data_IF_205812099935
#
_entry.id   IF_205812099935
#
_cell.length_a   1.000
_cell.length_b   1.000
_cell.length_c   1.000
_cell.angle_alpha   90.00
_cell.angle_beta   90.00
_cell.angle_gamma   90.00
#
_symmetry.space_group_name_H-M   'P 1'
#
loop_
_entity.id
_entity.type
_entity.pdbx_description
1 polymer ?
#
# COMPACT_ATOMS: atom_id res chain seq x y z
N UNK A 1 -44.70 44.89 -54.53
CA UNK A 1 -45.71 44.67 -53.24
C UNK A 1 -44.90 45.24 -51.99
N UNK A 2 -44.93 46.26 -51.77
CA UNK A 2 -46.06 47.39 -51.13
C UNK A 2 -46.18 46.84 -49.59
N UNK A 3 -45.59 47.45 -48.45
CA UNK A 3 -45.67 49.21 -48.26
C UNK A 3 -44.70 49.25 -46.89
N UNK A 4 -43.53 50.15 -47.11
CA UNK A 4 -44.05 51.52 -46.14
C UNK A 4 -44.07 51.78 -45.01
N UNK A 5 -43.65 52.61 -43.92
CA UNK A 5 -42.82 53.32 -43.66
C UNK A 5 -42.85 53.89 -41.77
N UNK A 6 -41.77 54.35 -42.09
CA UNK A 6 -41.02 55.94 -40.85
C UNK A 6 -41.66 55.65 -39.90
N UNK A 7 -40.92 56.38 -39.12
CA UNK A 7 -40.54 56.68 -37.79
C UNK A 7 -39.26 56.51 -36.40
N UNK A 8 -38.47 57.85 -36.63
CA UNK A 8 -38.39 58.79 -35.40
C UNK A 8 -38.13 58.75 -34.25
N UNK A 9 -37.05 58.96 -33.99
CA UNK A 9 -36.86 59.43 -32.35
C UNK A 9 -36.90 60.63 -31.70
N UNK A 10 -36.27 61.15 -30.61
CA UNK A 10 -35.83 60.32 -29.42
C UNK A 10 -36.66 61.00 -27.94
N UNK A 11 -36.30 61.29 -26.85
CA UNK A 11 -36.18 61.73 -25.41
C UNK A 11 -36.90 61.53 -24.31
N UNK A 12 -36.50 61.03 -23.26
CA UNK A 12 -37.12 61.28 -22.15
C UNK A 12 -36.00 60.43 -21.03
N UNK A 13 -34.67 60.77 -20.53
CA UNK A 13 -34.20 60.85 -18.99
C UNK A 13 -35.07 60.66 -17.90
N UNK A 14 -35.10 60.10 -16.90
CA UNK A 14 -34.46 60.35 -15.63
C UNK A 14 -33.52 58.82 -14.66
N UNK A 15 -32.76 59.24 -13.84
CA UNK A 15 -31.56 59.03 -13.28
C UNK A 15 -32.46 57.90 -12.01
N UNK A 16 -32.05 56.72 -11.83
CA UNK A 16 -31.75 56.07 -10.59
C UNK A 16 -30.53 54.99 -11.00
N UNK A 17 -29.09 55.04 -10.09
CA UNK A 17 -28.46 54.92 -9.41
C UNK A 17 -28.88 53.33 -8.26
N UNK A 18 -27.97 52.38 -8.41
CA UNK A 18 -27.42 51.82 -7.55
C UNK A 18 -26.66 50.54 -8.01
N UNK A 19 -25.86 50.87 -7.65
CA UNK A 19 -24.63 48.96 -7.13
C UNK A 19 -25.68 48.01 -7.43
N UNK A 20 -24.46 47.21 -8.37
CA UNK A 20 -24.36 45.62 -8.31
C UNK A 20 -22.87 45.61 -9.03
N UNK A 21 -22.14 44.26 -7.97
CA UNK A 21 -21.07 43.69 -7.97
C UNK A 21 -20.51 43.46 -9.24
N UNK A 22 -19.53 43.56 -9.99
CA UNK A 22 -18.28 42.45 -10.51
C UNK A 22 -18.29 41.74 -10.34
N UNK A 23 -18.75 40.27 -10.41
CA UNK A 23 -18.13 38.93 -10.28
C UNK A 23 -16.78 38.99 -11.02
N UNK A 24 -15.54 38.85 -10.08
CA UNK A 24 -14.21 38.77 -10.77
C UNK A 24 -13.92 37.16 -11.44
N UNK A 25 -14.75 37.11 -12.46
CA UNK A 25 -14.04 35.83 -13.21
C UNK A 25 -13.17 35.33 -12.98
N UNK A 26 -12.53 34.23 -12.08
CA UNK A 26 -11.14 34.01 -11.52
C UNK A 26 -11.18 33.38 -12.74
N UNK A 27 -10.35 33.32 -14.06
CA UNK A 27 -10.30 32.68 -15.26
C UNK A 27 -9.70 31.26 -15.10
N UNK A 28 -9.73 30.69 -16.44
CA UNK A 28 -8.99 28.92 -16.28
C UNK A 28 -7.67 29.35 -16.45
N UNK A 29 -7.16 30.20 -16.58
CA UNK A 29 -5.39 30.51 -16.83
C UNK A 29 -4.84 30.45 -15.35
N UNK A 30 -5.39 30.65 -14.72
CA UNK A 30 -4.85 30.02 -12.63
C UNK A 30 -4.82 28.69 -12.92
N UNK A 31 -5.91 27.88 -13.66
CA UNK A 31 -5.95 26.85 -13.00
C UNK A 31 -5.10 25.38 -14.18
N UNK A 32 -4.49 26.07 -14.84
CA UNK A 32 -3.87 25.55 -15.81
C UNK A 32 -2.67 25.80 -15.47
N UNK A 33 -2.22 26.85 -14.64
CA UNK A 33 -0.69 27.25 -14.15
C UNK A 33 -0.16 26.47 -13.13
N UNK A 34 -1.30 25.91 -12.02
CA UNK A 34 -0.87 25.20 -10.78
C UNK A 34 -0.74 23.90 -11.67
N UNK A 35 -1.86 23.17 -12.40
CA UNK A 35 -1.28 21.84 -12.93
C UNK A 35 -0.24 21.84 -13.66
N UNK A 36 0.26 23.10 -14.48
CA UNK A 36 2.01 22.45 -14.47
C UNK A 36 2.87 22.53 -13.77
N UNK A 37 2.44 23.31 -12.90
CA UNK A 37 3.48 23.50 -11.86
C UNK A 37 3.37 22.28 -10.95
N UNK A 38 2.23 21.78 -10.43
CA UNK A 38 2.20 20.60 -9.57
C UNK A 38 3.03 19.37 -10.22
N UNK A 39 2.68 19.43 -12.12
CA UNK A 39 3.76 18.07 -12.80
C UNK A 39 5.21 18.47 -12.95
N UNK A 40 5.65 19.44 -12.99
CA UNK A 40 7.00 19.92 -12.30
C UNK A 40 7.49 19.70 -11.34
N UNK A 41 6.88 19.71 -10.55
CA UNK A 41 7.86 19.29 -8.93
C UNK A 41 7.75 18.09 -9.14
N UNK A 42 6.83 17.43 -9.34
CA UNK A 42 7.10 15.98 -9.68
C UNK A 42 8.22 15.19 -10.21
N UNK A 43 8.10 15.76 -11.58
CA UNK A 43 9.83 15.69 -12.83
C UNK A 43 11.07 16.08 -11.95
N UNK A 44 11.09 17.08 -10.81
CA UNK A 44 11.78 17.83 -9.89
C UNK A 44 12.26 16.47 -9.39
N UNK A 45 11.27 16.17 -8.14
CA UNK A 45 11.70 15.17 -7.12
C UNK A 45 12.04 14.30 -7.84
N UNK A 46 11.67 12.87 -9.07
CA UNK A 46 12.14 12.37 -9.45
C UNK A 46 13.63 12.24 -10.31
N UNK A 47 14.15 13.70 -10.52
CA UNK A 47 15.55 13.85 -11.56
C UNK A 47 16.24 14.30 -10.07
N UNK A 48 15.87 14.63 -8.67
CA UNK A 48 16.64 14.95 -7.99
C UNK A 48 16.61 13.71 -6.86
N UNK A 49 16.09 12.52 -6.90
CA UNK A 49 16.40 11.23 -6.57
C UNK A 49 17.52 10.63 -7.06
N UNK A 50 17.35 10.87 -8.86
CA UNK A 50 18.57 10.24 -9.36
C UNK A 50 19.86 10.66 -9.35
N UNK A 51 19.67 12.12 -9.41
CA UNK A 51 20.94 12.77 -8.72
C UNK A 51 21.62 12.25 -7.18
N UNK A 52 20.96 12.40 -6.46
CA UNK A 52 21.12 11.42 -5.06
C UNK A 52 21.69 10.09 -5.38
N UNK A 53 21.20 9.09 -5.75
CA UNK A 53 21.62 7.83 -6.18
C UNK A 53 22.49 7.84 -6.90
N UNK A 54 22.89 8.73 -8.15
CA UNK A 54 24.01 8.53 -8.31
C UNK A 54 25.54 9.31 -7.77
N UNK A 55 24.80 9.84 -7.25
CA UNK A 55 26.45 10.79 -6.13
C UNK A 55 26.60 9.95 -5.15
N UNK A 56 25.67 9.27 -4.25
CA UNK A 56 25.69 7.77 -3.24
C UNK A 56 26.60 7.01 -4.17
N UNK A 57 26.25 6.31 -4.91
CA UNK A 57 26.84 5.09 -5.61
C UNK A 57 28.23 5.80 -6.00
N UNK A 58 28.64 6.69 -6.57
CA UNK A 58 29.83 7.26 -6.75
C UNK A 58 30.60 7.29 -5.92
N UNK A 59 30.32 8.26 -4.49
CA UNK A 59 30.87 7.78 -3.20
C UNK A 59 31.50 6.87 -2.55
N UNK A 60 30.39 5.84 -2.57
CA UNK A 60 30.04 4.63 -2.32
C UNK A 60 31.88 3.60 -2.89
N UNK A 61 31.68 3.83 -4.40
CA UNK A 61 32.63 3.25 -5.23
C UNK A 61 34.35 3.98 -5.07
N UNK A 62 34.21 5.61 -4.79
CA UNK A 62 35.53 6.10 -4.64
C UNK A 62 36.04 5.81 -3.44
N UNK A 63 35.24 5.55 -2.03
CA UNK A 63 35.63 4.99 -0.84
C UNK A 63 36.46 3.47 -0.79
N UNK A 64 35.13 2.84 -1.12
CA UNK A 64 35.94 1.34 -0.97
C UNK A 64 36.52 0.91 -1.86
N UNK A 65 36.51 1.47 -3.09
CA UNK A 65 37.44 1.14 -4.29
C UNK A 65 37.02 0.00 -4.72
N UNK A 66 35.94 -0.76 -4.44
CA UNK A 66 35.64 -1.51 -5.09
C UNK A 66 34.64 -2.23 -6.46
N UNK A 67 35.79 -2.60 -7.12
CA UNK A 67 34.99 -2.73 -8.64
C UNK A 67 33.72 -2.95 -9.08
N UNK A 68 33.31 -4.22 -8.09
CA UNK A 68 31.50 -4.57 -8.29
C UNK A 68 30.93 -3.43 -7.94
N UNK A 69 30.90 -2.56 -7.44
CA UNK A 69 30.29 -1.19 -7.27
C UNK A 69 29.86 -0.01 -8.42
N UNK A 70 31.54 0.02 -9.53
CA UNK A 70 31.53 0.66 -10.50
C UNK A 70 30.98 -0.07 -11.39
N UNK A 71 30.61 -1.35 -11.42
CA UNK A 71 30.30 -2.42 -12.37
C UNK A 71 28.69 -2.48 -12.55
N UNK A 72 28.24 -2.16 -11.29
CA UNK A 72 26.99 -2.07 -10.83
C UNK A 72 26.00 -0.87 -11.31
N UNK A 73 27.22 0.20 -11.15
CA UNK A 73 26.55 1.46 -11.11
C UNK A 73 26.70 1.96 -13.02
N UNK A 74 27.55 1.62 -13.84
CA UNK A 74 27.56 0.99 -15.19
C UNK A 74 26.41 0.78 -15.90
N UNK A 75 26.42 -0.78 -15.53
CA UNK A 75 25.12 -1.29 -15.75
C UNK A 75 23.44 -0.87 -15.31
N UNK A 76 23.81 0.15 -14.19
CA UNK A 76 22.31 1.22 -14.25
C UNK A 76 22.07 2.02 -15.02
N UNK A 77 23.09 2.43 -15.77
CA UNK A 77 23.55 3.70 -16.47
C UNK A 77 22.52 3.20 -18.08
N UNK A 78 22.94 1.70 -18.10
CA UNK A 78 22.71 1.19 -19.45
C UNK A 78 21.33 0.80 -19.63
N UNK A 79 20.66 0.74 -17.91
CA UNK A 79 18.99 0.19 -17.88
C UNK A 79 18.64 1.48 -17.77
N UNK A 80 18.79 2.21 -17.50
CA UNK A 80 18.33 3.59 -17.76
C UNK A 80 17.93 4.30 -19.36
N UNK A 81 19.12 3.99 -19.95
CA UNK A 81 19.58 3.94 -21.18
C UNK A 81 18.30 3.21 -22.04
N UNK A 82 18.16 1.73 -22.03
CA UNK A 82 17.40 0.91 -22.64
C UNK A 82 15.85 1.50 -22.33
N UNK A 83 15.75 2.05 -20.85
CA UNK A 83 14.33 2.54 -20.39
C UNK A 83 13.76 3.55 -21.45
N UNK A 84 15.11 4.45 -21.40
CA UNK A 84 14.87 5.60 -22.54
C UNK A 84 14.70 5.56 -23.60
N UNK A 85 15.33 4.43 -24.69
CA UNK A 85 14.88 4.10 -25.62
C UNK A 85 13.39 3.11 -25.94
N UNK A 86 13.26 2.99 -24.95
CA UNK A 86 12.06 1.92 -24.99
C UNK A 86 11.06 3.63 -25.06
N UNK A 87 11.20 3.90 -24.10
CA UNK A 87 10.06 4.94 -23.97
C UNK A 87 9.81 6.00 -25.51
N UNK A 88 11.18 7.04 -25.75
CA UNK A 88 10.97 7.43 -26.83
C UNK A 88 11.39 6.94 -27.93
N UNK A 89 12.13 6.30 -28.18
CA UNK A 89 11.82 5.33 -29.78
C UNK A 89 10.55 4.39 -29.97
N UNK A 90 10.36 3.31 -29.09
CA UNK A 90 9.66 2.04 -29.14
C UNK A 90 8.25 2.19 -28.90
N UNK A 91 7.91 3.70 -28.11
CA UNK A 91 6.65 4.24 -27.28
C UNK A 91 6.07 3.19 -26.70
N UNK A 92 7.07 2.31 -26.26
CA UNK A 92 6.89 1.25 -25.06
C UNK A 92 7.40 2.05 -23.48
N UNK A 93 6.26 2.70 -23.40
CA UNK A 93 6.15 3.38 -22.42
C UNK A 93 6.17 2.79 -20.63
N UNK A 94 4.83 1.84 -20.51
CA UNK A 94 4.94 0.70 -19.40
C UNK A 94 5.81 0.03 -19.20
N UNK A 95 6.55 -0.37 -20.02
CA UNK A 95 8.09 -1.65 -19.73
C UNK A 95 9.13 -0.60 -19.96
N UNK A 96 9.14 0.81 -20.33
CA UNK A 96 10.01 2.03 -19.57
C UNK A 96 9.97 1.99 -18.36
N UNK A 97 9.02 2.71 -17.85
CA UNK A 97 8.52 2.97 -16.78
C UNK A 97 8.58 1.83 -15.44
N UNK A 98 8.70 0.13 -16.35
CA UNK A 98 8.75 -1.06 -15.35
C UNK A 98 10.27 -1.34 -14.92
N UNK A 99 11.49 -0.82 -16.00
CA UNK A 99 12.10 -0.86 -15.61
C UNK A 99 13.56 -0.18 -15.09
N UNK A 100 12.36 1.48 -14.81
CA UNK A 100 12.85 2.51 -14.06
C UNK A 100 12.49 2.18 -12.56
N UNK A 101 11.07 1.88 -12.32
CA UNK A 101 10.40 1.71 -10.54
C UNK A 101 11.62 0.43 -10.32
N UNK A 102 11.78 -0.71 -11.12
CA UNK A 102 12.80 -1.90 -10.88
C UNK A 102 13.90 -1.54 -10.17
N UNK A 103 14.81 -0.54 -11.44
CA UNK A 103 16.38 -0.82 -11.04
C UNK A 103 16.15 0.45 -9.96
N UNK A 104 15.29 1.86 -10.01
CA UNK A 104 15.46 3.05 -8.83
C UNK A 104 15.41 1.99 -7.42
N UNK A 105 14.24 0.97 -7.02
CA UNK A 105 13.94 0.03 -5.55
C UNK A 105 15.58 -0.76 -5.51
N UNK A 106 16.27 -1.15 -7.00
CA UNK A 106 17.54 -2.17 -6.33
C UNK A 106 18.62 -1.00 -6.54
N UNK A 107 18.73 0.37 -6.68
CA UNK A 107 19.99 1.26 -6.41
C UNK A 107 19.54 1.83 -5.07
N UNK A 108 18.61 1.99 -4.86
CA UNK A 108 18.51 2.46 -3.36
C UNK A 108 18.45 1.83 -2.33
N UNK A 109 18.23 0.35 -2.49
CA UNK A 109 18.54 -0.45 -1.66
C UNK A 109 19.84 -0.85 -1.25
N UNK A 110 20.62 -0.71 -2.62
CA UNK A 110 22.42 -0.82 -2.40
C UNK A 110 23.16 0.18 -1.72
N UNK A 111 22.37 1.22 -1.65
CA UNK A 111 22.38 2.35 -0.92
C UNK A 111 22.60 2.37 0.71
N UNK A 112 21.13 2.11 0.66
CA UNK A 112 21.17 1.26 1.96
C UNK A 112 21.90 0.34 2.72
N UNK A 113 22.12 -0.56 2.08
CA UNK A 113 23.14 -1.79 2.82
C UNK A 113 24.53 -1.77 2.54
N UNK A 114 25.42 -0.83 1.60
CA UNK A 114 26.56 -0.81 1.32
C UNK A 114 26.99 0.33 2.16
N UNK A 115 27.09 0.66 3.67
CA UNK A 115 27.35 1.44 4.43
C UNK A 115 28.46 1.08 5.15
N UNK A 116 29.15 1.99 5.10
CA UNK A 116 30.64 2.27 5.87
C UNK A 116 30.93 3.52 6.99
N UNK A 117 31.13 3.17 8.07
CA UNK A 117 31.80 4.26 8.89
C UNK A 117 32.65 5.20 8.07
N UNK A 118 33.56 4.65 7.22
CA UNK A 118 34.72 5.43 6.71
C UNK A 118 33.76 6.89 5.45
N UNK A 119 32.19 6.96 5.48
CA UNK A 119 31.51 7.25 5.08
C UNK A 119 31.02 8.91 5.97
N UNK A 120 31.07 8.34 6.82
CA UNK A 120 30.14 9.73 7.65
C UNK A 120 31.12 11.24 7.75
N UNK A 121 31.93 10.99 7.27
CA UNK A 121 32.93 12.62 7.14
C UNK A 121 33.32 12.94 5.91
N UNK A 122 32.71 12.09 5.02
CA UNK A 122 32.42 12.93 3.33
C UNK A 122 31.71 13.88 2.83
N UNK A 123 32.15 14.95 2.45
CA UNK A 123 31.13 15.78 2.22
C UNK A 123 30.39 15.35 1.03
N UNK A 124 30.24 14.33 0.05
CA UNK A 124 29.59 14.23 -1.05
C UNK A 124 28.85 13.13 -0.36
N UNK A 125 28.57 12.56 0.30
CA UNK A 125 28.02 11.76 0.94
C UNK A 125 27.09 12.46 1.67
N UNK A 126 27.28 13.42 2.61
CA UNK A 126 26.55 14.33 3.03
C UNK A 126 25.34 15.27 2.29
N UNK A 127 25.98 15.76 0.97
CA UNK A 127 24.97 16.12 -0.26
C UNK A 127 24.18 15.43 -0.40
N UNK A 128 24.66 13.85 -0.98
CA UNK A 128 23.73 12.67 -1.43
C UNK A 128 22.78 12.62 -0.09
N UNK A 129 23.10 12.70 0.83
CA UNK A 129 21.99 12.31 1.77
C UNK A 129 20.73 13.42 2.46
N UNK A 130 20.97 14.92 1.78
CA UNK A 130 20.14 15.86 1.91
C UNK A 130 19.64 15.84 0.46
N UNK A 131 20.09 15.67 -0.25
CA UNK A 131 19.18 15.28 -1.55
C UNK A 131 18.34 14.38 -1.48
N UNK A 132 18.76 12.96 -1.36
CA UNK A 132 17.61 11.99 -0.52
C UNK A 132 16.32 11.87 -0.05
N UNK A 133 16.70 12.91 1.21
CA UNK A 133 15.79 13.69 1.64
C UNK A 133 14.70 14.60 1.22
N UNK A 134 15.67 15.83 0.56
CA UNK A 134 14.84 16.57 0.05
C UNK A 134 13.95 16.53 -1.28
N UNK A 135 14.04 14.53 -2.06
CA UNK A 135 13.55 14.39 -2.96
C UNK A 135 12.27 13.74 -2.50
N UNK A 136 12.18 13.25 -0.80
CA UNK A 136 11.22 12.99 -0.21
C UNK A 136 10.42 13.98 0.28
N UNK A 137 10.77 14.75 0.27
CA UNK A 137 9.47 16.53 0.90
C UNK A 137 9.22 16.87 -0.19
N UNK A 138 10.11 16.88 -1.90
CA UNK A 138 9.40 17.62 -2.49
C UNK A 138 8.39 16.65 -3.17
N UNK A 139 8.65 14.95 -3.02
CA UNK A 139 7.28 13.89 -3.54
C UNK A 139 5.97 14.19 -2.55
N UNK A 140 6.23 14.36 -1.59
CA UNK A 140 4.88 14.59 -0.20
C UNK A 140 4.29 15.92 -0.64
N UNK A 141 4.98 16.82 -1.06
CA UNK A 141 4.11 18.28 -1.44
C UNK A 141 3.67 17.88 -2.34
N UNK A 142 4.03 16.91 -3.23
CA UNK A 142 3.60 16.94 -4.83
C UNK A 142 2.30 16.41 -4.82
N UNK A 143 2.35 14.90 -3.97
CA UNK A 143 1.31 14.05 -3.51
C UNK A 143 -0.09 15.02 -2.74
N UNK A 144 0.34 15.52 -1.26
CA UNK A 144 -0.29 16.80 -0.91
C UNK A 144 -1.04 17.77 -1.87
N UNK A 145 -0.42 18.32 -2.49
CA UNK A 145 -1.37 19.31 -3.64
C UNK A 145 -1.50 18.69 -4.68
N UNK A 146 -1.81 17.54 -5.16
CA UNK A 146 -2.76 17.11 -6.20
C UNK A 146 -3.97 16.52 -5.49
N UNK A 147 -3.65 15.76 -3.96
CA UNK A 147 -4.67 15.53 -3.40
C UNK A 147 -5.82 17.07 -2.92
N UNK A 148 -5.21 18.21 -2.66
CA UNK A 148 -6.03 19.53 -2.28
C UNK A 148 -6.73 19.93 -3.49
N UNK A 149 -6.12 20.05 -4.55
CA UNK A 149 -6.47 20.36 -6.20
C UNK A 149 -7.32 19.11 -6.56
N UNK A 150 -7.66 17.95 -5.26
CA UNK A 150 -8.70 16.78 -6.34
C UNK A 150 -8.39 16.89 -7.82
N UNK A 151 -6.95 16.53 -8.29
CA UNK A 151 -6.54 16.17 -9.63
C UNK A 151 -6.33 14.99 -9.58
N UNK A 152 -6.44 14.13 -8.25
CA UNK A 152 -6.17 12.81 -8.45
C UNK A 152 -7.42 11.83 -8.60
N UNK A 153 -7.25 10.75 -9.41
CA UNK A 153 -8.29 9.49 -9.83
C UNK A 153 -8.01 8.75 -9.14
N UNK A 154 -8.68 8.20 -8.10
CA UNK A 154 -8.44 6.97 -7.28
C UNK A 154 -9.20 5.55 -8.62
N UNK A 155 -8.40 5.44 -8.43
CA UNK A 155 -8.37 3.84 -8.71
C UNK A 155 -8.33 2.40 -7.87
N UNK A 156 -9.10 1.67 -7.81
CA UNK A 156 -9.39 0.55 -6.69
C UNK A 156 -8.33 -1.02 -7.21
N UNK A 157 -6.76 -0.56 -6.39
CA UNK A 157 -6.13 -1.51 -6.78
C UNK A 157 -5.34 -1.72 -5.47
N UNK A 158 -4.97 -3.06 -5.29
CA UNK A 158 -3.98 -3.58 -4.13
C UNK A 158 -2.58 -2.90 -3.53
N UNK A 159 -1.62 -2.99 -4.88
CA UNK A 159 -0.40 -2.53 -4.77
C UNK A 159 -0.57 -1.85 -6.52
N UNK A 160 0.42 -1.30 -6.48
CA UNK A 160 0.63 -0.31 -8.16
C UNK A 160 1.64 -0.87 -8.80
N UNK A 161 1.74 -1.33 -10.33
CA UNK A 161 3.08 -1.89 -10.41
C UNK A 161 4.57 -1.48 -10.30
N UNK A 162 3.85 -0.02 -10.02
CA UNK A 162 5.37 0.81 -9.70
C UNK A 162 6.03 0.49 -8.23
N UNK A 163 4.85 0.27 -7.08
CA UNK A 163 5.34 0.08 -5.42
C UNK A 163 5.80 -1.39 -6.04
N UNK A 164 5.28 -2.79 -6.46
CA UNK A 164 5.61 -4.18 -6.75
C UNK A 164 6.78 -4.02 -7.35
N UNK A 165 7.15 -3.07 -8.48
CA UNK A 165 8.40 -3.22 -9.27
C UNK A 165 9.91 -2.50 -8.28
N UNK A 166 9.09 -1.22 -7.04
CA UNK A 166 10.29 -0.87 -6.11
C UNK A 166 10.89 -1.65 -5.13
N UNK A 167 9.41 -2.34 -4.67
CA UNK A 167 9.67 -3.47 -3.82
C UNK A 167 10.49 -4.58 -3.93
N UNK A 168 10.10 -5.22 -5.28
CA UNK A 168 11.32 -6.11 -5.54
C UNK A 168 12.52 -5.78 -6.09
N UNK A 169 13.02 -4.73 -6.52
CA UNK A 169 14.63 -4.10 -6.57
C UNK A 169 14.73 -4.07 -5.00
N UNK A 170 14.26 -3.43 -4.51
CA UNK A 170 15.10 -3.61 -2.76
C UNK A 170 15.27 -5.12 -2.51
N UNK A 171 14.26 -5.73 -2.50
CA UNK A 171 14.43 -7.33 -2.57
C UNK A 171 15.39 -7.54 -2.93
N UNK A 172 15.60 -7.64 -4.24
CA UNK A 172 16.92 -7.95 -5.00
C UNK A 172 17.94 -7.35 -4.46
N UNK A 173 18.11 -6.50 -4.08
CA UNK A 173 19.56 -5.42 -3.84
C UNK A 173 19.90 -6.31 -2.59
N UNK A 174 18.88 -6.94 -1.08
CA UNK A 174 19.21 -7.87 -0.71
C UNK A 174 20.23 -8.93 -0.81
N UNK A 175 19.92 -9.10 -2.11
CA UNK A 175 20.65 -10.52 -2.41
C UNK A 175 22.45 -10.10 -2.52
N UNK A 176 22.63 -8.72 -2.31
CA UNK A 176 24.46 -8.72 -2.11
C UNK A 176 24.61 -9.03 -0.53
N UNK A 177 23.27 -9.05 0.09
CA UNK A 177 24.21 -9.89 1.51
C UNK A 177 24.10 -11.45 1.68
N UNK A 178 24.62 -11.64 3.44
CA UNK A 178 24.34 -13.03 3.40
C UNK A 178 23.11 -13.62 3.63
N UNK A 179 23.14 -14.87 3.56
CA UNK A 179 21.86 -15.28 2.89
C UNK A 179 20.44 -15.34 3.64
N UNK A 180 20.90 -15.25 5.16
CA UNK A 180 20.35 -15.38 6.13
C UNK A 180 19.58 -13.98 6.59
N UNK A 181 20.51 -12.93 6.41
CA UNK A 181 20.21 -11.14 6.04
C UNK A 181 19.78 -11.05 5.16
N UNK A 182 19.47 -11.79 4.08
CA UNK A 182 18.67 -11.22 2.79
C UNK A 182 17.54 -11.76 2.78
N UNK A 183 17.05 -13.34 3.76
CA UNK A 183 16.14 -13.67 3.40
C UNK A 183 15.15 -12.73 4.72
N UNK A 184 15.43 -12.57 5.57
CA UNK A 184 14.89 -11.58 6.72
C UNK A 184 14.56 -10.21 6.11
N UNK A 185 15.36 -9.44 4.93
CA UNK A 185 15.36 -8.27 4.11
C UNK A 185 13.75 -8.34 3.15
N UNK A 186 14.26 -9.29 2.61
CA UNK A 186 12.89 -10.18 1.31
C UNK A 186 11.57 -9.91 2.51
N UNK A 187 11.51 -10.86 3.52
CA UNK A 187 10.08 -10.55 4.66
C UNK A 187 9.75 -9.45 5.23
N UNK A 188 10.93 -8.45 5.37
CA UNK A 188 10.46 -7.25 5.56
C UNK A 188 9.74 -6.06 4.64
N UNK A 189 10.26 -6.81 3.37
CA UNK A 189 9.98 -6.24 2.16
C UNK A 189 8.46 -6.66 1.83
N UNK A 190 8.44 -7.98 2.46
CA UNK A 190 6.79 -8.54 2.05
C UNK A 190 5.98 -8.11 3.10
N UNK A 191 6.45 -7.85 4.41
CA UNK A 191 5.75 -6.99 5.53
C UNK A 191 5.34 -5.92 5.14
N UNK A 192 6.34 -4.62 4.17
CA UNK A 192 6.01 -3.21 3.71
C UNK A 192 5.02 -3.61 2.81
N UNK A 193 4.98 -4.43 1.73
CA UNK A 193 3.82 -4.82 0.62
C UNK A 193 2.43 -4.67 1.47
N UNK A 194 2.79 -5.74 2.29
CA UNK A 194 1.37 -6.33 2.94
C UNK A 194 1.06 -4.88 3.66
N UNK A 195 1.53 -3.96 4.09
CA UNK A 195 1.22 -2.56 5.20
C UNK A 195 0.72 -1.48 4.25
N UNK A 196 1.35 -1.77 2.76
CA UNK A 196 0.95 -0.86 2.07
C UNK A 196 -0.66 -1.02 1.28
N UNK A 197 -0.64 -1.88 1.35
CA UNK A 197 -2.17 -2.59 0.80
C UNK A 197 -3.49 -2.83 1.90
N UNK A 198 -2.94 -2.78 3.06
CA UNK A 198 -3.62 -2.60 4.66
C UNK A 198 -3.89 -1.08 4.46
N UNK A 199 -2.47 -0.17 4.13
CA UNK A 199 -3.39 1.70 4.55
C UNK A 199 -4.12 1.56 3.05
N UNK A 200 -3.94 1.48 2.31
CA UNK A 200 -4.64 1.56 0.70
C UNK A 200 -6.30 0.84 1.15
N UNK A 201 -6.59 -0.12 1.97
CA UNK A 201 -7.80 -0.73 2.03
C UNK A 201 -8.28 -0.02 3.14
N UNK A 202 -7.54 0.79 3.80
CA UNK A 202 -7.68 1.81 5.23
C UNK A 202 -8.57 0.66 6.18
N UNK A 203 -8.19 0.05 6.65
CA UNK A 203 -8.35 -0.98 7.51
C UNK A 203 -8.45 0.15 9.07
N UNK A 204 -8.61 -0.38 9.90
CA UNK A 204 -8.96 0.26 11.16
C UNK A 204 -7.71 0.28 11.67
N UNK A 205 -6.91 -0.65 11.53
CA UNK A 205 -5.64 -0.77 12.64
C UNK A 205 -4.69 -0.74 11.37
N UNK A 206 -4.66 0.16 10.28
CA UNK A 206 -3.83 0.23 9.38
C UNK A 206 -2.54 1.13 10.16
N UNK A 207 -3.23 1.85 10.60
CA UNK A 207 -2.36 3.23 10.97
C UNK A 207 -1.04 2.65 12.22
N UNK A 208 -1.80 1.50 13.07
CA UNK A 208 -1.27 0.86 14.09
C UNK A 208 -0.56 0.03 13.80
N UNK A 209 -0.81 -0.89 12.65
CA UNK A 209 0.13 -1.54 11.49
C UNK A 209 1.57 -0.63 11.51
N UNK A 210 1.05 0.50 10.96
CA UNK A 210 2.20 1.26 10.33
C UNK A 210 3.11 1.61 11.43
N UNK A 211 2.47 2.42 12.66
CA UNK A 211 3.29 2.85 13.43
C UNK A 211 3.97 1.60 14.79
N UNK A 212 3.72 0.22 14.93
CA UNK A 212 4.31 -0.85 14.90
C UNK A 212 5.20 -1.25 13.62
N UNK A 213 5.28 -1.14 12.73
CA UNK A 213 6.37 -1.53 11.28
C UNK A 213 7.47 -0.45 11.88
N UNK A 214 6.95 0.90 11.56
CA UNK A 214 8.63 2.06 12.00
C UNK A 214 8.88 1.60 13.36
N UNK A 215 8.56 1.60 14.38
CA UNK A 215 9.26 1.52 15.77
C UNK A 215 9.95 -0.02 15.41
N UNK A 216 9.55 -1.53 15.11
CA UNK A 216 10.10 -2.50 15.03
C UNK A 216 11.05 -2.61 14.30
N UNK A 217 11.44 -1.77 13.09
CA UNK A 217 12.19 -1.64 12.03
C UNK A 217 13.28 -0.74 12.22
N UNK A 218 13.26 0.00 12.99
CA UNK A 218 14.16 1.01 13.40
C UNK A 218 14.65 0.85 14.42
N UNK A 219 13.85 0.51 15.91
CA UNK A 219 14.95 0.15 16.99
C UNK A 219 14.94 -1.28 17.28
N UNK A 220 14.61 -2.30 16.17
CA UNK A 220 15.25 -3.87 16.85
C UNK A 220 15.69 -4.33 15.42
N UNK A 221 14.92 -4.30 14.38
CA UNK A 221 15.36 -5.16 12.81
C UNK A 221 16.27 -4.83 12.67
N UNK A 222 16.95 -3.51 12.26
CA UNK A 222 18.17 -3.65 11.89
C UNK A 222 19.35 -4.08 12.71
N UNK A 223 19.16 -3.55 13.89
CA UNK A 223 19.83 -3.98 14.98
C UNK A 223 19.92 -5.40 15.18
N UNK A 224 19.13 -5.96 15.27
CA UNK A 224 19.20 -7.71 15.47
C UNK A 224 19.58 -8.56 13.67
N UNK A 225 20.10 -8.07 12.78
CA UNK A 225 20.64 -8.33 11.75
C UNK A 225 22.28 -8.14 11.86
N UNK A 226 22.65 -6.80 12.34
CA UNK A 226 23.77 -6.42 12.67
C UNK A 226 23.92 -5.38 11.28
N UNK A 227 23.45 -4.97 10.89
CA UNK A 227 23.40 -4.01 9.30
C UNK A 227 23.61 -2.95 9.94
N UNK A 228 24.25 -2.14 9.91
CA UNK A 228 24.42 -0.75 9.55
C UNK A 228 23.64 0.13 8.18
N UNK A 229 22.54 0.19 8.30
CA UNK A 229 21.38 0.56 7.60
C UNK A 229 21.81 2.07 6.70
N UNK A 230 22.11 2.64 6.30
CA UNK A 230 21.95 4.45 5.99
C UNK A 230 20.69 4.82 5.95
N UNK A 231 20.42 5.45 7.08
CA UNK A 231 18.95 5.83 7.42
C UNK A 231 18.56 7.06 6.31
N UNK A 232 19.36 7.61 5.71
CA UNK A 232 18.32 8.54 4.84
C UNK A 232 18.31 7.89 3.82
N UNK A 233 19.14 6.77 2.78
CA UNK A 233 18.16 5.77 2.04
C UNK A 233 16.99 4.84 2.24
N UNK A 234 16.95 4.40 3.37
CA UNK A 234 15.64 3.87 4.16
C UNK A 234 14.91 4.64 3.82
N UNK A 235 14.60 6.08 4.85
CA UNK A 235 13.67 6.97 5.10
C UNK A 235 13.71 7.45 3.63
N UNK A 236 14.55 7.41 2.79
CA UNK A 236 14.05 8.00 1.51
C UNK A 236 13.02 6.77 0.91
N UNK A 237 13.57 5.51 0.80
CA UNK A 237 12.94 4.69 -0.04
C UNK A 237 11.14 4.22 0.80
N UNK A 238 11.15 4.18 2.22
CA UNK A 238 9.89 3.88 2.90
C UNK A 238 9.33 5.43 2.49
N UNK A 239 9.39 6.40 3.11
CA UNK A 239 8.97 8.08 2.42
C UNK A 239 8.06 7.88 1.17
N UNK A 240 9.22 7.51 0.21
CA UNK A 240 8.48 7.64 -1.05
C UNK A 240 7.20 6.45 -1.15
N UNK A 241 7.49 5.59 -0.69
CA UNK A 241 6.61 4.20 -1.19
C UNK A 241 5.47 4.37 0.04
N UNK A 242 5.34 5.29 1.03
CA UNK A 242 4.18 5.63 1.89
C UNK A 242 3.27 6.74 1.45
N UNK A 243 3.91 7.35 0.72
CA UNK A 243 3.18 8.77 1.31
C UNK A 243 2.15 8.88 1.05
N UNK A 244 1.84 8.06 -0.52
CA UNK A 244 0.33 8.44 -1.31
C UNK A 244 -0.15 7.31 -0.46
N UNK A 245 -0.33 6.21 -0.48
CA UNK A 245 -1.21 5.33 1.00
C UNK A 245 -1.57 5.90 1.98
N UNK A 246 -0.52 6.85 2.75
CA UNK A 246 -0.84 7.07 3.96
C UNK A 246 -1.77 8.42 3.84
N UNK A 247 -1.25 9.27 2.67
CA UNK A 247 -2.41 10.16 2.39
C UNK A 247 -3.84 10.22 2.42
N UNK A 248 -3.79 9.06 1.00
CA UNK A 248 -4.89 7.74 0.51
C UNK A 248 -5.73 7.81 1.85
N UNK A 249 -4.99 7.17 2.78
CA UNK A 249 -6.08 6.93 4.10
C UNK A 249 -7.25 8.44 4.59
N UNK A 250 -6.86 9.46 4.65
CA UNK A 250 -7.78 10.64 4.24
C UNK A 250 -8.35 11.05 3.38
N UNK A 251 -7.68 11.69 2.01
CA UNK A 251 -7.98 12.14 1.07
C UNK A 251 -9.23 11.23 0.13
N UNK A 252 -9.06 9.69 0.15
CA UNK A 252 -9.47 9.04 -0.84
C UNK A 252 -11.21 9.05 -0.57
N UNK A 253 -11.80 9.71 -1.35
CA UNK A 253 -13.27 9.49 -1.47
C UNK A 253 -14.04 7.96 -2.05
N UNK A 254 -13.03 6.88 -2.11
CA UNK A 254 -13.63 5.44 -2.81
C UNK A 254 -14.49 4.70 -1.59
N UNK A 255 -15.88 4.76 -1.63
CA UNK A 255 -16.56 3.64 -1.00
C UNK A 255 -16.25 2.78 -0.61
N UNK A 256 -16.51 1.87 0.52
CA UNK A 256 -16.05 1.07 0.53
C UNK A 256 -15.96 -0.58 -0.09
N UNK A 257 -16.87 -0.98 -0.84
CA UNK A 257 -16.81 -1.90 -1.34
C UNK A 257 -16.66 -1.69 -3.21
N UNK A 258 -15.93 -0.21 -3.24
CA UNK A 258 -14.89 -0.25 -4.46
C UNK A 258 -13.63 -0.77 -3.92
N UNK A 259 -12.93 -0.30 -2.77
CA UNK A 259 -12.10 -0.33 -2.49
C UNK A 259 -11.67 -1.61 -2.08
N UNK A 260 -12.49 -2.24 -2.04
CA UNK A 260 -12.40 -4.09 -1.40
C UNK A 260 -12.86 -5.12 -2.66
N UNK A 261 -13.19 -4.31 -4.27
CA UNK A 261 -13.33 -4.47 -5.71
C UNK A 261 -12.08 -5.20 -6.25
N UNK A 262 -10.92 -5.18 -5.83
CA UNK A 262 -9.81 -6.75 -6.82
C UNK A 262 -9.76 -7.58 -5.77
N UNK A 263 -9.96 -8.06 -4.82
CA UNK A 263 -10.27 -8.73 -3.79
C UNK A 263 -11.98 -9.37 -4.28
N UNK A 264 -12.69 -8.16 -3.89
CA UNK A 264 -14.63 -9.05 -4.14
C UNK A 264 -14.19 -9.86 -5.68
N UNK A 265 -13.69 -9.05 -6.79
CA UNK A 265 -14.16 -9.76 -8.13
C UNK A 265 -12.93 -11.00 -8.62
N UNK A 266 -11.88 -11.23 -7.49
CA UNK A 266 -10.92 -12.42 -8.12
C UNK A 266 -11.83 -13.39 -8.32
N UNK A 267 -10.91 -14.33 -9.47
CA UNK A 267 -11.45 -15.72 -9.92
C UNK A 267 -11.57 -16.47 -8.93
N UNK A 268 -12.20 -17.33 -8.94
CA UNK A 268 -12.32 -19.00 -8.04
C UNK A 268 -11.42 -19.69 -7.58
N UNK A 269 -10.42 -19.60 -8.49
CA UNK A 269 -8.99 -20.41 -8.31
C UNK A 269 -8.51 -19.43 -7.74
N UNK A 270 -7.88 -18.40 -7.67
CA UNK A 270 -7.15 -17.22 -7.11
C UNK A 270 -7.50 -16.63 -6.07
N UNK A 271 -8.66 -17.07 -5.65
CA UNK A 271 -9.14 -16.66 -4.03
C UNK A 271 -8.74 -18.00 -3.38
N UNK A 272 -8.87 -19.29 -3.85
CA UNK A 272 -8.56 -20.25 -3.08
C UNK A 272 -6.69 -20.62 -2.52
N UNK A 273 -6.67 -20.36 -3.92
CA UNK A 273 -4.49 -19.62 -4.21
C UNK A 273 -4.30 -18.84 -3.26
N UNK A 274 -5.10 -17.44 -2.70
CA UNK A 274 -4.74 -16.54 -2.21
C UNK A 274 -4.32 -16.97 -0.47
N UNK A 275 -5.12 -18.32 -0.08
CA UNK A 275 -4.84 -18.72 1.43
C UNK A 275 -3.87 -19.56 1.48
N UNK A 276 -3.39 -19.91 0.67
CA UNK A 276 -2.02 -20.85 1.02
C UNK A 276 -0.97 -19.89 1.43
N UNK A 277 -0.19 -18.88 0.86
CA UNK A 277 0.62 -17.87 0.90
C UNK A 277 0.11 -17.61 2.51
N UNK A 278 -1.39 -17.06 2.65
CA UNK A 278 -1.49 -16.68 4.30
C UNK A 278 -1.20 -17.97 5.21
N UNK A 279 -1.52 -18.76 4.87
CA UNK A 279 -1.59 -20.05 5.67
C UNK A 279 0.20 -20.34 5.70
N UNK A 280 0.74 -20.29 4.69
CA UNK A 280 2.38 -20.26 4.88
C UNK A 280 3.09 -19.54 5.85
N UNK A 281 2.25 -18.34 5.90
CA UNK A 281 3.30 -17.41 6.80
C UNK A 281 2.64 -17.45 8.36
N UNK A 282 1.71 -17.54 8.05
CA UNK A 282 1.12 -17.87 9.64
C UNK A 282 1.44 -19.03 10.32
N UNK A 283 2.50 -20.17 9.35
CA UNK A 283 2.93 -21.44 10.17
C UNK A 283 4.55 -20.94 9.96
N UNK A 284 5.00 -20.11 9.02
CA UNK A 284 6.54 -19.74 9.16
C UNK A 284 6.25 -19.04 10.51
N UNK A 285 5.20 -18.19 10.83
CA UNK A 285 5.71 -17.18 11.61
C UNK A 285 5.47 -18.12 13.08
N UNK A 286 4.56 -19.23 13.60
CA UNK A 286 4.46 -19.88 14.36
C UNK A 286 5.87 -20.88 14.77
N UNK A 287 6.22 -21.76 13.47
CA UNK A 287 7.91 -22.13 13.39
C UNK A 287 8.74 -21.13 14.07
N UNK A 288 8.74 -19.87 13.38
CA UNK A 288 9.95 -18.92 13.68
C UNK A 288 9.42 -18.99 15.33
N UNK A 289 8.51 -18.50 15.95
CA UNK A 289 7.88 -18.43 16.87
C UNK A 289 8.74 -19.44 18.01
N UNK A 290 8.44 -21.01 17.79
CA UNK A 290 8.83 -21.92 18.27
C UNK A 290 10.18 -22.47 18.68
N UNK A 291 11.06 -21.70 17.61
CA UNK A 291 12.44 -21.66 17.87
C UNK A 291 12.70 -20.81 19.80
N UNK A 292 12.09 -19.98 20.06
CA UNK A 292 12.05 -19.44 21.64
C UNK A 292 12.65 -20.77 22.51
N UNK A 293 11.76 -21.75 22.23
CA UNK A 293 11.64 -22.72 23.31
C UNK A 293 13.66 -23.40 23.53
N UNK A 294 14.22 -23.00 22.13
CA UNK A 294 15.70 -23.67 21.84
C UNK A 294 16.63 -22.74 23.71
N UNK A 295 16.08 -21.54 23.65
CA UNK A 295 16.58 -20.79 24.55
C UNK A 295 16.40 -21.42 26.00
N UNK A 296 17.04 -22.21 26.58
CA UNK A 296 16.96 -23.08 28.12
C UNK A 296 17.47 -21.69 28.92
N UNK A 297 17.74 -20.76 29.25
CA UNK A 297 17.74 -19.61 30.33
C UNK A 297 16.73 -19.34 30.95
N UNK A 298 15.20 -19.27 30.93
CA UNK A 298 14.17 -19.39 31.16
C UNK A 298 13.04 -20.35 31.06
N UNK A 299 13.27 -21.76 31.12
CA UNK A 299 12.39 -23.15 30.11
C UNK A 299 11.67 -22.68 30.98
N UNK A 300 11.33 -22.71 32.71
CA UNK A 300 10.16 -22.72 33.45
C UNK A 300 8.78 -21.50 33.27
N UNK A 301 9.38 -20.70 32.88
CA UNK A 301 8.13 -20.00 32.14
C UNK A 301 7.60 -19.76 30.97
N UNK A 302 8.79 -19.84 29.91
CA UNK A 302 8.66 -19.93 28.32
C UNK A 302 8.13 -21.15 27.90
N UNK A 303 8.42 -22.25 27.79
CA UNK A 303 7.42 -23.63 27.69
C UNK A 303 6.40 -23.49 28.35
N UNK A 304 5.86 -23.18 29.56
CA UNK A 304 4.50 -23.53 29.34
C UNK A 304 3.71 -21.87 28.92
N UNK A 305 4.43 -21.16 29.05
CA UNK A 305 3.66 -19.78 27.97
C UNK A 305 3.36 -20.04 26.62
N UNK A 306 4.19 -20.42 26.17
CA UNK A 306 4.53 -20.53 24.99
C UNK A 306 3.49 -21.77 24.40
N UNK A 307 3.56 -22.75 25.30
CA UNK A 307 2.44 -23.91 25.12
C UNK A 307 0.85 -23.95 25.26
N UNK A 308 0.84 -22.40 25.88
CA UNK A 308 -0.93 -22.38 26.57
C UNK A 308 -1.15 -21.35 25.48
N UNK A 309 -0.32 -20.08 25.03
CA UNK A 309 -0.57 -19.34 24.56
C UNK A 309 -0.30 -19.39 22.42
N UNK A 310 0.84 -20.71 22.50
CA UNK A 310 0.32 -21.51 21.55
C UNK A 310 -0.45 -22.02 21.00
N UNK A 311 -0.72 -23.23 21.75
CA UNK A 311 -1.99 -23.76 21.54
C UNK A 311 -3.23 -22.55 21.76
N UNK A 312 -3.68 -22.05 21.93
CA UNK A 312 -4.62 -20.90 21.63
C UNK A 312 -4.50 -19.83 20.20
N UNK A 313 -2.88 -19.81 20.08
CA UNK A 313 -3.14 -18.79 18.98
C UNK A 313 -3.66 -20.10 17.70
N UNK A 314 -3.22 -21.20 17.62
CA UNK A 314 -2.84 -22.14 16.81
C UNK A 314 -4.64 -22.80 16.91
N UNK A 315 -5.62 -22.64 17.63
CA UNK A 315 -6.85 -22.69 17.56
C UNK A 315 -7.69 -21.49 16.82
N UNK A 316 -7.38 -20.23 16.93
CA UNK A 316 -7.78 -19.19 16.52
C UNK A 316 -7.63 -19.33 15.39
N UNK A 317 -6.36 -19.49 14.95
CA UNK A 317 -5.93 -19.34 13.41
C UNK A 317 -6.19 -20.30 12.45
N UNK A 318 -6.82 -21.52 13.17
CA UNK A 318 -7.31 -22.57 12.37
C UNK A 318 -8.89 -21.95 12.38
N UNK A 319 -9.65 -21.12 13.20
CA UNK A 319 -10.89 -20.83 12.63
C UNK A 319 -10.53 -19.74 12.03
N UNK A 320 -9.51 -18.88 12.08
CA UNK A 320 -9.46 -17.75 11.17
C UNK A 320 -8.95 -18.03 9.18
N UNK A 321 -8.17 -19.60 9.09
CA UNK A 321 -8.59 -20.32 7.83
C UNK A 321 -9.44 -20.23 7.76
N UNK A 322 -10.79 -21.19 7.95
CA UNK A 322 -11.98 -21.91 8.32
C UNK A 322 -12.77 -20.30 7.59
N UNK A 323 -12.49 -19.51 8.51
CA UNK A 323 -13.57 -18.05 8.48
C UNK A 323 -13.32 -17.70 7.12
N UNK A 324 -11.99 -17.59 6.59
CA UNK A 324 -11.34 -16.83 5.58
C UNK A 324 -11.71 -18.29 3.85
N UNK A 325 -11.84 -19.03 4.19
CA UNK A 325 -11.99 -20.27 3.16
C UNK A 325 -14.00 -20.38 3.20
N UNK A 326 -14.82 -20.25 4.10
CA UNK A 326 -15.85 -20.20 4.75
C UNK A 326 -16.47 -18.97 3.64
N UNK A 327 -16.22 -17.69 3.86
CA UNK A 327 -15.98 -16.54 3.02
C UNK A 327 -15.74 -16.59 1.82
N UNK A 328 -14.73 -17.24 1.13
CA UNK A 328 -14.66 -17.22 -0.31
C UNK A 328 -15.37 -18.09 -1.15
N UNK A 329 -15.70 -19.31 -0.21
CA UNK A 329 -17.06 -19.87 -0.74
C UNK A 329 -18.38 -19.45 -0.68
N UNK A 330 -18.79 -18.68 0.00
CA UNK A 330 -20.04 -17.62 -0.04
C UNK A 330 -19.56 -16.57 -1.22
N UNK A 331 -18.70 -15.92 -1.19
CA UNK A 331 -18.21 -15.40 -2.08
C UNK A 331 -18.61 -15.75 -3.63
N UNK A 332 -17.88 -16.92 -3.90
CA UNK A 332 -17.93 -17.30 -5.00
C UNK A 332 -19.22 -17.74 -5.49
N UNK A 333 -20.67 -17.92 -4.62
CA UNK A 333 -21.61 -18.59 -4.78
C UNK A 333 -22.00 -17.31 -5.17
N UNK A 334 -22.15 -16.21 -4.69
CA UNK A 334 -22.83 -14.52 -4.95
C UNK A 334 -22.27 -14.35 -6.29
N UNK A 335 -20.97 -14.27 -6.64
CA UNK A 335 -20.69 -13.88 -8.02
C UNK A 335 -20.81 -14.99 -8.91
N UNK A 336 -21.47 -16.29 -8.87
CA UNK A 336 -22.27 -16.94 -9.62
C UNK A 336 -23.39 -16.58 -9.90
N UNK A 337 -24.28 -16.11 -8.90
CA UNK A 337 -25.72 -15.61 -8.67
C UNK A 337 -25.60 -14.61 -9.70
N UNK A 338 -24.68 -13.09 -9.33
CA UNK A 338 -24.76 -12.46 -9.69
C UNK A 338 -24.10 -12.26 -11.76
N UNK A 339 -23.32 -13.52 -11.96
CA UNK A 339 -23.00 -13.48 -13.46
C UNK A 339 -24.42 -14.19 -14.37
N UNK A 340 -25.25 -14.76 -13.14
CA UNK A 340 -26.33 -15.64 -13.73
C UNK A 340 -27.28 -14.61 -14.44
N UNK A 341 -27.06 -13.39 -12.91
CA UNK A 341 -28.64 -12.48 -13.38
C UNK A 341 -27.69 -11.21 -13.96
N UNK A 342 -27.13 -11.35 -14.93
CA UNK A 342 -26.68 -9.96 -15.44
C UNK A 342 -27.64 -9.20 -16.26
N UNK A 343 -28.78 -10.27 -16.92
CA UNK A 343 -29.95 -9.08 -17.51
C UNK A 343 -30.95 -8.57 -16.08
N UNK A 344 -30.65 -8.76 -15.21
CA UNK A 344 -31.77 -8.09 -14.06
C UNK A 344 -30.36 -7.09 -13.53
N UNK A 345 -30.30 -5.51 -13.64
CA UNK A 345 -29.56 -4.05 -12.71
C UNK A 345 -29.22 -4.35 -11.62
N UNK A 346 -28.85 -5.85 -10.66
CA UNK A 346 -29.02 -5.66 -9.38
C UNK A 346 -27.20 -6.07 -9.28
N UNK A 347 -26.82 -5.12 -7.98
CA UNK A 347 -25.52 -4.99 -8.07
C UNK A 347 -24.95 -6.09 -6.67
N UNK A 348 -23.29 -6.21 -7.14
CA UNK A 348 -22.80 -7.52 -6.29
C UNK A 348 -23.24 -7.02 -4.90
N UNK A 349 -23.43 -6.09 -4.47
CA UNK A 349 -23.96 -5.62 -2.67
C UNK A 349 -25.31 -6.21 -2.77
N UNK A 350 -26.02 -6.25 -3.34
CA UNK A 350 -27.36 -6.58 -3.29
C UNK A 350 -27.61 -8.00 -3.06
N UNK A 351 -26.55 -8.93 -4.31
CA UNK A 351 -26.66 -10.21 -4.17
C UNK A 351 -26.07 -10.56 -2.29
N UNK A 352 -25.15 -9.86 -2.40
CA UNK A 352 -24.34 -10.67 -1.09
C UNK A 352 -25.12 -10.22 0.32
N UNK A 353 -25.65 -8.87 0.45
CA UNK A 353 -26.87 -8.82 1.30
C UNK A 353 -27.87 -9.77 1.30
N UNK A 354 -28.58 -10.30 0.04
CA UNK A 354 -29.61 -11.00 -0.06
C UNK A 354 -29.04 -12.16 0.61
N UNK A 355 -28.12 -12.63 0.37
CA UNK A 355 -27.30 -14.34 0.72
C UNK A 355 -26.60 -14.01 2.06
N UNK A 356 -27.11 -13.12 3.21
CA UNK A 356 -26.64 -13.28 4.71
C UNK A 356 -25.24 -13.11 4.74
N UNK A 357 -24.04 -12.23 4.01
CA UNK A 357 -22.57 -11.70 4.15
C UNK A 357 -22.72 -10.98 5.33
N UNK A 358 -23.58 -9.82 5.45
CA UNK A 358 -23.61 -9.10 6.46
C UNK A 358 -23.08 -9.91 8.05
N UNK A 359 -24.17 -11.02 8.03
CA UNK A 359 -23.88 -11.33 9.41
C UNK A 359 -23.30 -12.51 9.40
N UNK A 360 -22.49 -13.16 8.34
CA UNK A 360 -21.43 -13.56 8.50
C UNK A 360 -20.01 -13.04 8.88
N UNK A 361 -20.01 -12.09 8.00
CA UNK A 361 -19.04 -10.62 8.48
C UNK A 361 -19.11 -10.23 10.11
N UNK A 362 -20.48 -9.44 10.37
CA UNK A 362 -20.03 -8.97 11.76
C UNK A 362 -19.79 -10.35 13.02
N UNK A 363 -20.33 -11.68 12.21
CA UNK A 363 -19.53 -12.57 14.00
C UNK A 363 -18.22 -13.05 13.55
N UNK A 364 -17.74 -13.28 12.17
CA UNK A 364 -16.34 -13.01 11.76
C UNK A 364 -15.45 -12.11 11.67
N UNK A 365 -15.67 -11.02 12.12
CA UNK A 365 -15.21 -9.78 12.56
C UNK A 365 -14.71 -10.14 14.22
N UNK A 366 -15.39 -10.62 15.10
CA UNK A 366 -15.28 -10.81 16.35
C UNK A 366 -14.01 -12.08 16.57
N UNK A 367 -14.47 -13.34 15.60
CA UNK A 367 -13.36 -14.11 15.33
C UNK A 367 -11.89 -14.04 15.33
N UNK A 368 -11.96 -13.10 14.11
CA UNK A 368 -9.94 -12.31 13.63
C UNK A 368 -9.74 -11.61 14.72
N UNK A 369 -10.21 -10.78 15.23
CA UNK A 369 -10.08 -10.10 16.74
C UNK A 369 -9.40 -10.42 17.33
N UNK A 370 -10.17 -11.82 17.78
CA UNK A 370 -9.52 -12.79 18.50
C UNK A 370 -7.99 -13.74 18.40
N UNK A 371 -7.91 -13.89 16.95
CA UNK A 371 -6.72 -14.19 16.10
C UNK A 371 -5.58 -13.02 16.21
N UNK A 372 -5.90 -11.89 15.76
CA UNK A 372 -5.21 -11.12 15.86
C UNK A 372 -4.79 -10.96 17.34
N UNK A 373 -5.14 -10.93 18.29
CA UNK A 373 -5.17 -10.32 19.59
C UNK A 373 -4.03 -11.62 20.08
N UNK A 374 -4.48 -13.02 19.53
CA UNK A 374 -3.63 -14.01 19.88
C UNK A 374 -2.07 -14.18 19.43
N UNK A 375 -2.07 -13.69 18.18
CA UNK A 375 -0.51 -12.84 17.11
C UNK A 375 0.08 -12.11 18.23
N UNK A 376 -0.75 -10.98 18.60
CA UNK A 376 0.22 -10.11 19.44
C UNK A 376 0.78 -10.82 20.73
N UNK A 377 -0.03 -11.62 21.53
CA UNK A 377 -0.13 -12.11 23.12
C UNK A 377 1.87 -13.11 22.79
N UNK A 378 1.16 -14.19 20.96
CA UNK A 378 1.91 -15.24 20.95
C UNK A 378 3.87 -14.22 20.74
N UNK A 379 3.19 -13.60 19.99
CA UNK A 379 4.56 -12.58 19.15
C UNK A 379 5.18 -12.14 20.46
N UNK A 380 4.37 -11.34 21.49
CA UNK A 380 4.97 -10.87 22.89
C UNK A 380 5.67 -11.70 23.84
N UNK A 381 5.13 -13.03 24.08
CA UNK A 381 5.61 -14.06 25.12
C UNK A 381 6.67 -14.78 23.90
N UNK A 382 6.89 -14.87 22.76
CA UNK A 382 8.02 -15.10 21.97
C UNK A 382 9.01 -14.55 21.45
N UNK A 383 9.02 -13.22 21.68
CA UNK A 383 10.11 -12.32 22.22
C UNK A 383 11.42 -12.27 21.23
N UNK A 384 11.75 -12.40 20.16
CA UNK A 384 13.45 -12.86 19.42
C UNK A 384 13.49 -11.14 19.44
N UNK A 385 14.42 -10.54 20.09
CA UNK A 385 14.77 -9.44 19.25
C UNK A 385 16.24 -9.43 18.85
N UNK A 386 17.17 -10.49 18.52
CA UNK A 386 17.89 -10.93 18.18
C UNK A 386 18.10 -12.03 16.35
N UNK A 387 15.94 -11.97 16.48
CA UNK A 387 15.84 -12.66 14.97
C UNK A 387 15.14 -12.19 14.24
N UNK A 388 16.21 -11.42 12.61
CA UNK A 388 15.41 -10.48 12.27
C UNK A 388 14.42 -11.85 11.37
N UNK A 389 14.50 -12.93 11.43
CA UNK A 389 13.26 -13.62 10.44
C UNK A 389 12.01 -14.02 11.66
N UNK A 390 11.79 -13.64 12.35
CA UNK A 390 11.16 -13.91 13.40
C UNK A 390 10.48 -12.16 13.48
N UNK A 391 10.96 -11.33 13.45
CA UNK A 391 10.52 -10.02 13.32
C UNK A 391 10.12 -9.53 12.09
N UNK A 392 10.81 -10.03 11.25
CA UNK A 392 10.11 -10.26 9.68
C UNK A 392 8.66 -10.86 9.55
N UNK A 393 8.55 -11.69 10.01
CA UNK A 393 7.45 -12.65 9.94
C UNK A 393 6.23 -12.04 11.04
N UNK A 394 6.52 -11.45 12.36
CA UNK A 394 5.58 -10.77 12.59
C UNK A 394 4.96 -9.30 12.32
N UNK A 395 5.54 -8.46 11.67
CA UNK A 395 5.93 -7.78 11.01
C UNK A 395 5.05 -7.97 9.78
N UNK A 396 4.81 -8.90 8.96
CA UNK A 396 4.12 -9.63 8.22
C UNK A 396 2.71 -10.17 8.40
N UNK A 397 2.51 -10.75 9.69
CA UNK A 397 1.45 -11.21 9.86
C UNK A 397 0.38 -9.93 10.18
N UNK A 398 0.79 -9.47 10.94
CA UNK A 398 -0.30 -8.37 11.93
C UNK A 398 -0.70 -7.60 11.00
N UNK A 399 -0.12 -6.85 9.84
CA UNK A 399 -0.82 -6.43 8.42
C UNK A 399 -2.08 -7.22 7.63
N UNK A 400 -1.46 -8.54 7.43
CA UNK A 400 -2.50 -9.61 6.72
C UNK A 400 -3.58 -9.62 7.95
N UNK A 401 -3.53 -10.01 9.17
CA UNK A 401 -5.16 -10.06 9.96
C UNK A 401 -5.42 -8.76 10.37
N UNK A 402 -4.54 -7.27 10.29
CA UNK A 402 -5.77 -6.18 10.27
C UNK A 402 -6.40 -6.20 8.81
N UNK A 403 -5.92 -6.47 7.73
CA UNK A 403 -6.67 -6.50 6.34
C UNK A 403 -7.59 -7.44 6.52
N UNK A 404 -7.48 -8.74 6.87
CA UNK A 404 -8.48 -9.46 7.30
C UNK A 404 -10.11 -8.73 8.15
N UNK A 405 -9.22 -8.30 9.30
CA UNK A 405 -10.61 -7.96 10.00
C UNK A 405 -11.06 -6.63 9.76
N UNK A 406 -10.12 -5.65 8.90
CA UNK A 406 -10.75 -4.28 8.04
C UNK A 406 -11.49 -4.68 6.60
N UNK A 407 -11.55 -6.19 6.15
CA UNK A 407 -12.78 -6.85 5.46
C UNK A 407 -14.15 -7.18 5.62
N UNK A 408 -13.72 -7.53 7.03
CA UNK A 408 -15.25 -8.19 7.98
C UNK A 408 -16.24 -6.92 8.26
N UNK A 409 -15.33 -5.62 8.74
CA UNK A 409 -15.45 -4.48 9.93
C UNK A 409 -16.19 -4.08 8.51
N UNK A 410 -15.58 -3.80 7.73
CA UNK A 410 -16.19 -3.18 6.34
C UNK A 410 -17.58 -3.32 5.84
N UNK A 411 -17.49 -4.55 5.25
CA UNK A 411 -18.60 -5.32 4.77
C UNK A 411 -19.47 -5.75 5.29
N UNK A 412 -19.70 -5.85 6.84
CA UNK A 412 -20.07 -5.84 8.07
C UNK A 412 -21.42 -4.76 8.32
N UNK A 413 -20.91 -3.71 7.87
CA UNK A 413 -21.27 -2.22 8.46
C UNK A 413 -21.65 -1.62 6.61
N UNK A 414 -21.44 -1.83 5.89
CA UNK A 414 -21.69 -1.35 4.62
C UNK A 414 -22.85 -2.11 3.83
N UNK A 415 -22.86 -3.33 4.00
CA UNK A 415 -23.35 -4.59 3.31
C UNK A 415 -25.67 -3.96 4.09
N UNK A 416 -25.94 -3.36 3.28
CA UNK A 416 -27.28 -2.82 3.51
C UNK A 416 -28.47 -4.29 3.94
N UNK A 417 -29.69 -4.13 5.09
CA UNK A 417 -30.68 -5.18 5.13
C UNK A 417 -30.32 -6.67 5.72
N UNK A 418 -30.94 -6.91 6.72
CA UNK A 418 -30.83 -8.33 7.38
C UNK A 418 -31.44 -8.86 6.39
N UNK A 419 -31.86 -10.27 6.01
CA UNK A 419 -32.50 -11.02 5.00
C UNK A 419 -33.91 -10.48 5.10
N UNK A 420 -34.48 -10.55 6.42
CA UNK A 420 -36.02 -9.61 6.87
C UNK A 420 -35.82 -8.64 6.05
N UNK A 421 -35.80 -7.66 5.93
CA UNK A 421 -35.62 -6.13 5.05
C UNK A 421 -35.72 -6.35 3.62
N UNK A 422 -35.25 -7.58 3.26
CA UNK A 422 -35.68 -7.85 1.38
C UNK A 422 -36.51 -8.60 1.55
N UNK A 423 -36.89 -9.69 2.50
CA UNK A 423 -38.07 -9.98 2.52
C UNK A 423 -39.25 -9.70 2.62
N UNK A 424 -39.18 -9.11 3.17
CA UNK A 424 -40.23 -7.65 3.01
C UNK A 424 -40.63 -7.04 1.99
N UNK A 425 -39.39 -6.88 1.48
CA UNK A 425 -39.53 -6.79 -0.06
C UNK A 425 -39.72 -7.83 -1.17
N UNK A 426 -40.21 -9.04 -1.02
CA UNK A 426 -40.22 -10.29 -2.05
C UNK A 426 -41.81 -9.62 -1.97
N UNK A 427 -42.21 -8.91 -3.55
CA UNK A 427 -43.69 -8.64 -3.26
C UNK A 427 -44.42 -10.34 -3.63
N UNK A 428 -45.17 -10.67 -2.59
CA UNK A 428 -46.07 -11.61 -2.70
C UNK A 428 -46.58 -11.48 -3.93
N UNK A 429 -46.07 -11.92 -4.92
CA UNK A 429 -46.40 -12.83 -6.27
C UNK A 429 -46.78 -14.33 -5.77
N UNK A 430 -47.10 -14.81 -5.22
CA UNK A 430 -47.97 -16.13 -5.04
C UNK A 430 -49.51 -15.26 -5.33
N UNK A 431 -49.51 -14.57 -6.69
CA UNK A 431 -51.20 -14.40 -7.12
C UNK A 431 -51.42 -15.66 -7.73
N UNK A 432 -51.90 -16.81 -6.83
CA UNK A 432 -53.12 -18.09 -7.53
C UNK A 432 -54.04 -16.90 -8.75
N UNK A 433 -53.67 -17.81 -10.43
CA UNK A 433 -54.91 -17.38 -11.24
C UNK A 433 -54.44 -18.28 -12.42
#
# INVERSE_FOLDING_TARGET
>A
MSSSALGSAPLGSVMAREEEEEPLTAGPSKQVDVFTSVRCLGYLSSLTLLVAVCVGMYVRWEVTDEQMILVIFILGLFVLGIASILHYYFAMEKASLSLFHLWFGFLLGLLCFLNSPALDSNIKELVANHLLLGSVVMKAVWALTERICRAVHYKPTLLTSAELLELLGFGVASTAMLFHKSVAIIGLVVALGALIVDLRMKSLLALLSLAAFALVTSLVFFHALNIAANPYALGCYLGRLLCEPVLDVYFSGLGTSERWLPVLSMGKVWRKLSLLPLSLMELAFFVLAAFKLGQLEQWYLVIPGFCLFGLFWSICHVILLITMWGFHTKLSECQRAWRAQRSVSRSLNQVMASRGIRHFCLISERLVLFSMLSTVILGAVSWQPSNGLFLSALLLVLPLESMAYGLFHELGGCLGGTCAGYALVIPTAYCSA
#
